data_IF_746541083575
#
_entry.id   IF_746541083575
#
_cell.length_a   1.000
_cell.length_b   1.000
_cell.length_c   1.000
_cell.angle_alpha   90.00
_cell.angle_beta   90.00
_cell.angle_gamma   90.00
#
_symmetry.space_group_name_H-M   'P 1'
#
loop_
_entity.id
_entity.type
_entity.pdbx_description
1 polymer ?
#
# COMPACT_ATOMS: atom_id res chain seq x y z
N UNK A 1 6.61 24.82 17.28
CA UNK A 1 6.49 25.14 15.58
C UNK A 1 8.00 24.60 14.65
N UNK A 2 7.38 23.39 14.39
CA UNK A 2 8.31 22.24 13.42
C UNK A 2 7.73 22.68 12.12
N UNK A 3 8.71 23.56 11.51
CA UNK A 3 8.38 23.54 9.73
C UNK A 3 8.49 22.26 8.89
N UNK A 4 7.45 21.67 8.63
CA UNK A 4 7.26 20.47 7.78
C UNK A 4 8.05 20.79 6.51
N UNK A 5 9.41 20.35 6.13
CA UNK A 5 9.83 20.48 5.33
C UNK A 5 8.91 19.96 3.86
N UNK A 6 8.42 20.59 3.43
CA UNK A 6 7.45 21.16 1.59
C UNK A 6 8.20 19.56 1.15
N UNK A 7 7.17 18.84 0.83
CA UNK A 7 7.52 17.25 0.00
C UNK A 7 7.46 17.99 -1.45
N UNK A 8 9.05 17.56 -2.09
CA UNK A 8 9.38 17.93 -3.38
C UNK A 8 8.64 16.82 -4.46
N UNK A 9 7.71 17.23 -5.22
CA UNK A 9 6.75 16.85 -5.73
C UNK A 9 7.83 15.61 -6.89
N UNK A 10 7.42 14.55 -6.65
CA UNK A 10 8.14 13.20 -7.68
C UNK A 10 7.04 13.01 -8.56
N UNK A 11 7.39 12.68 -10.29
CA UNK A 11 6.32 12.41 -10.95
C UNK A 11 6.25 10.87 -11.13
N UNK A 12 4.67 10.42 -11.06
CA UNK A 12 4.87 9.35 -10.75
C UNK A 12 4.29 8.96 -12.21
N UNK A 13 4.74 8.19 -13.04
CA UNK A 13 5.12 8.30 -14.69
C UNK A 13 4.35 6.79 -14.48
N UNK A 14 4.46 5.62 -13.62
CA UNK A 14 3.29 4.71 -13.82
C UNK A 14 2.03 4.82 -14.09
N UNK A 15 1.26 6.16 -13.23
CA UNK A 15 0.15 6.42 -13.19
C UNK A 15 -0.43 6.44 -15.10
N UNK A 16 0.67 6.84 -15.86
CA UNK A 16 0.45 6.62 -17.31
C UNK A 16 0.87 5.42 -18.22
N UNK A 17 1.40 4.41 -17.41
CA UNK A 17 1.73 3.18 -17.79
C UNK A 17 0.59 2.56 -17.32
N UNK A 18 -0.55 1.98 -16.59
CA UNK A 18 -1.41 1.30 -15.74
C UNK A 18 -2.25 0.89 -16.81
N UNK A 19 -2.85 1.86 -17.62
CA UNK A 19 -4.03 2.04 -18.88
C UNK A 19 -4.77 2.82 -18.48
N UNK A 20 -3.79 4.47 -19.19
CA UNK A 20 -5.00 5.52 -19.79
C UNK A 20 -5.69 5.84 -20.37
N UNK A 21 -6.04 4.77 -21.19
CA UNK A 21 -7.39 4.97 -21.67
C UNK A 21 -8.91 4.36 -21.07
N UNK A 22 -8.74 3.80 -20.02
CA UNK A 22 -10.06 3.07 -19.43
C UNK A 22 -10.48 3.44 -18.47
N UNK A 23 -9.42 4.06 -17.43
CA UNK A 23 -10.21 4.84 -16.61
C UNK A 23 -10.18 6.35 -16.89
N UNK A 24 -11.03 7.32 -15.90
CA UNK A 24 -10.86 8.73 -15.60
C UNK A 24 -10.36 8.20 -13.97
N UNK A 25 -9.44 9.73 -13.89
CA UNK A 25 -8.67 9.76 -12.15
C UNK A 25 -9.00 10.66 -11.42
N UNK A 26 -8.65 10.90 -10.50
CA UNK A 26 -8.30 11.84 -9.60
C UNK A 26 -7.73 11.96 -8.37
N UNK A 27 -7.55 13.21 -7.77
CA UNK A 27 -6.69 13.42 -6.88
C UNK A 27 -7.68 13.78 -5.79
N UNK A 28 -7.34 13.07 -4.42
CA UNK A 28 -8.15 14.04 -2.91
C UNK A 28 -7.06 13.86 -1.68
N UNK A 29 -6.61 14.82 -1.33
CA UNK A 29 -6.08 14.73 0.14
C UNK A 29 -6.69 15.53 1.20
N UNK A 30 -6.67 14.83 2.36
CA UNK A 30 -6.85 15.43 3.35
C UNK A 30 -5.64 15.28 4.95
N UNK A 31 -5.40 16.41 5.33
CA UNK A 31 -3.89 16.02 6.09
C UNK A 31 -2.92 15.47 6.02
N UNK A 32 -2.56 14.11 6.19
CA UNK A 32 -1.16 13.29 6.02
C UNK A 32 -2.41 11.72 4.43
N UNK A 33 -2.99 12.30 3.85
CA UNK A 33 -3.81 11.07 3.38
C UNK A 33 -3.40 11.85 1.74
N UNK A 34 -2.87 11.14 1.07
CA UNK A 34 -3.03 11.96 -0.38
C UNK A 34 -3.12 10.36 -1.32
N UNK A 35 -4.47 10.88 -1.91
CA UNK A 35 -5.27 9.46 -2.86
C UNK A 35 -4.56 10.25 -4.05
N UNK A 36 -4.55 8.93 -5.06
CA UNK A 36 -4.70 8.85 -6.47
C UNK A 36 -5.84 7.64 -6.51
N UNK A 37 -7.37 8.07 -7.21
CA UNK A 37 -8.08 7.32 -7.35
C UNK A 37 -8.22 7.00 -9.05
N UNK A 38 -8.32 6.06 -9.95
CA UNK A 38 -8.81 5.46 -10.73
C UNK A 38 -10.00 5.04 -10.52
N UNK A 39 -11.07 4.95 -11.67
CA UNK A 39 -12.24 4.39 -11.99
C UNK A 39 -12.79 4.11 -12.90
N UNK A 40 -13.08 2.92 -13.45
CA UNK A 40 -13.41 2.53 -15.10
C UNK A 40 -14.65 3.97 -15.63
N UNK A 41 -14.23 4.17 -16.59
CA UNK A 41 -15.09 5.11 -17.19
C UNK A 41 -16.21 5.40 -17.38
N UNK A 42 -17.05 4.11 -17.11
CA UNK A 42 -18.46 3.69 -17.45
C UNK A 42 -18.78 4.22 -16.14
N UNK A 43 -18.39 4.06 -14.89
CA UNK A 43 -18.73 4.16 -13.61
C UNK A 43 -18.22 5.84 -13.12
N UNK A 44 -17.14 5.84 -13.35
CA UNK A 44 -17.05 7.51 -13.01
C UNK A 44 -18.11 8.62 -13.04
N UNK A 45 -18.29 9.09 -12.05
CA UNK A 45 -18.90 9.87 -11.49
C UNK A 45 -18.67 11.90 -11.11
N UNK A 46 -19.05 12.65 -11.30
CA UNK A 46 -18.39 13.76 -10.64
C UNK A 46 -18.58 14.20 -9.41
N UNK A 47 -18.85 13.27 -8.41
CA UNK A 47 -19.48 13.21 -7.47
C UNK A 47 -18.64 12.09 -6.39
N UNK A 48 -17.79 11.36 -7.11
CA UNK A 48 -16.93 10.62 -6.55
C UNK A 48 -15.53 10.76 -6.18
N UNK A 49 -15.63 12.44 -6.46
CA UNK A 49 -14.66 13.27 -5.84
C UNK A 49 -14.53 13.53 -4.52
N UNK A 50 -15.77 14.09 -4.28
CA UNK A 50 -16.69 14.42 -2.99
C UNK A 50 -16.70 13.46 -2.11
N UNK A 51 -17.44 12.55 -2.53
CA UNK A 51 -17.71 10.71 -1.72
C UNK A 51 -16.52 10.78 -1.44
N UNK A 52 -15.44 10.21 -2.23
CA UNK A 52 -13.42 10.08 -1.33
C UNK A 52 -13.51 10.77 -0.66
N UNK A 53 -13.85 12.37 -0.90
CA UNK A 53 -13.45 13.09 0.35
C UNK A 53 -13.57 12.73 2.09
N UNK A 54 -15.35 12.78 1.58
CA UNK A 54 -15.90 12.37 2.76
C UNK A 54 -15.65 10.96 3.45
N UNK A 55 -15.44 9.61 2.86
CA UNK A 55 -14.71 8.69 3.24
C UNK A 55 -12.81 8.86 4.06
N UNK A 56 -12.50 9.74 3.53
CA UNK A 56 -10.91 9.56 3.64
C UNK A 56 -11.33 10.24 5.30
N UNK A 57 -11.98 11.74 5.34
CA UNK A 57 -12.37 11.83 6.36
C UNK A 57 -13.46 11.31 7.98
N UNK A 58 -13.84 10.43 7.13
CA UNK A 58 -14.76 9.26 7.94
C UNK A 58 -14.07 8.57 8.93
N UNK A 59 -12.86 7.71 7.64
CA UNK A 59 -11.82 7.19 8.10
C UNK A 59 -10.74 7.35 9.48
N UNK A 60 -10.80 8.50 9.18
CA UNK A 60 -9.24 9.35 9.74
C UNK A 60 -9.93 9.92 10.91
N UNK A 61 -11.21 10.21 11.47
CA UNK A 61 -12.14 10.41 12.34
C UNK A 61 -12.20 8.88 13.46
N UNK A 62 -12.51 8.19 12.77
CA UNK A 62 -11.87 6.69 13.66
C UNK A 62 -11.22 6.35 14.25
N UNK A 63 -10.19 6.67 13.33
CA UNK A 63 -8.36 6.56 13.53
C UNK A 63 -8.22 7.44 14.75
N UNK A 64 -8.07 8.90 14.37
CA UNK A 64 -7.89 9.87 15.72
C UNK A 64 -8.69 9.15 16.85
N UNK A 65 -9.67 8.82 16.82
CA UNK A 65 -10.98 8.97 17.85
C UNK A 65 -10.33 7.53 18.48
N UNK A 66 -9.95 6.87 17.99
CA UNK A 66 -9.45 5.46 18.57
C UNK A 66 -8.13 5.79 19.02
N UNK A 67 -7.15 6.42 18.53
CA UNK A 67 -6.37 7.35 19.02
C UNK A 67 -6.29 7.82 20.16
N UNK A 68 -7.15 8.91 20.42
CA UNK A 68 -7.02 9.56 21.34
C UNK A 68 -7.74 9.08 22.75
N UNK A 69 -8.64 7.53 22.85
CA UNK A 69 -8.83 6.77 23.43
C UNK A 69 -7.64 5.88 23.99
N UNK A 70 -6.72 5.64 23.04
CA UNK A 70 -5.46 4.48 23.08
C UNK A 70 -4.32 5.24 22.24
N UNK A 71 -3.90 5.75 23.05
CA UNK A 71 -2.52 6.59 22.53
C UNK A 71 -1.04 5.81 21.67
N UNK A 72 -1.13 4.90 22.60
CA UNK A 72 -0.33 3.61 21.94
C UNK A 72 -0.72 2.94 20.76
N UNK A 73 -1.80 2.75 20.36
CA UNK A 73 -2.00 2.41 18.91
C UNK A 73 -0.68 3.40 18.02
N UNK A 74 -0.84 4.86 18.19
CA UNK A 74 -0.40 5.55 17.22
C UNK A 74 1.37 5.15 17.08
N UNK A 75 2.01 5.04 18.48
CA UNK A 75 2.93 5.21 18.88
C UNK A 75 3.78 3.76 18.72
N UNK A 76 3.09 2.23 18.90
CA UNK A 76 3.97 1.30 18.77
C UNK A 76 4.94 0.78 17.26
N UNK A 77 5.94 -0.03 17.79
CA UNK A 77 6.29 -0.50 16.85
C UNK A 77 6.13 -2.44 16.94
N UNK A 78 5.49 -2.63 18.03
CA UNK A 78 5.04 -4.25 18.10
C UNK A 78 3.54 -3.91 17.86
N UNK A 79 3.20 -4.98 18.06
CA UNK A 79 1.69 -5.45 18.12
C UNK A 79 0.90 -4.97 19.10
N UNK A 80 -0.54 -4.37 19.28
CA UNK A 80 -1.18 -4.05 20.55
C UNK A 80 -2.22 -4.70 20.09
N UNK A 81 -2.99 -5.95 21.13
CA UNK A 81 -4.24 -6.19 20.86
C UNK A 81 -5.50 -4.91 21.08
N UNK A 82 -5.71 -4.17 20.03
CA UNK A 82 -7.31 -3.10 20.52
C UNK A 82 -8.81 -3.61 21.80
N UNK A 83 -8.99 -3.20 21.87
CA UNK A 83 -10.43 -3.65 22.91
C UNK A 83 -11.32 -3.85 22.08
N UNK A 84 -12.73 -4.81 22.72
CA UNK A 84 -13.27 -5.50 22.18
C UNK A 84 -14.44 -4.78 21.90
N UNK A 85 -15.07 -4.83 20.65
CA UNK A 85 -16.19 -3.99 19.67
C UNK A 85 -15.73 -2.86 19.20
N UNK A 86 -14.39 -2.71 18.28
CA UNK A 86 -13.77 -1.26 18.03
C UNK A 86 -14.06 -1.29 16.36
N UNK A 87 -14.10 -0.69 15.99
CA UNK A 87 -14.57 -0.38 14.46
C UNK A 87 -13.90 -1.47 13.57
N UNK A 88 -14.20 -1.63 12.49
CA UNK A 88 -13.59 -2.95 12.14
C UNK A 88 -12.15 -2.54 11.48
N UNK A 89 -12.13 -1.40 10.71
CA UNK A 89 -10.77 -0.76 10.28
C UNK A 89 -9.62 -0.68 11.26
N UNK A 90 -9.80 -0.81 12.86
CA UNK A 90 -9.15 -0.64 13.84
C UNK A 90 -8.88 -2.37 13.97
N UNK A 91 -9.58 -2.96 14.43
CA UNK A 91 -9.30 -4.67 13.97
C UNK A 91 -8.52 -5.01 13.12
N UNK A 92 -8.88 -4.72 11.88
CA UNK A 92 -8.21 -5.09 10.65
C UNK A 92 -6.28 -4.95 10.98
N UNK A 93 -6.25 -3.22 11.06
CA UNK A 93 -4.70 -2.94 11.37
C UNK A 93 -4.06 -3.53 12.73
N UNK A 94 -4.49 -3.87 13.51
CA UNK A 94 -4.29 -4.57 14.82
C UNK A 94 -3.74 -5.79 14.06
N UNK A 95 -4.79 -6.78 13.64
CA UNK A 95 -4.63 -8.04 13.19
C UNK A 95 -3.47 -8.21 12.04
N UNK A 96 -3.36 -7.58 11.14
CA UNK A 96 -2.19 -7.03 10.18
C UNK A 96 -1.19 -7.09 11.26
N UNK A 97 -1.23 -6.38 12.25
CA UNK A 97 0.41 -5.87 12.60
C UNK A 97 0.47 -7.09 13.69
N UNK A 98 -0.48 -7.54 14.44
CA UNK A 98 0.20 -8.88 14.63
C UNK A 98 0.61 -10.22 14.27
N UNK A 99 0.02 -10.60 12.81
CA UNK A 99 0.60 -11.68 11.89
C UNK A 99 2.45 -10.73 11.16
N UNK A 100 2.14 -9.62 11.18
CA UNK A 100 3.48 -9.18 10.28
C UNK A 100 4.88 -8.37 11.60
N UNK A 101 4.29 -8.66 12.98
CA UNK A 101 4.99 -8.12 13.79
C UNK A 101 5.65 -6.76 14.01
N UNK A 102 4.58 -6.23 13.74
CA UNK A 102 4.70 -4.90 13.26
C UNK A 102 3.79 -3.64 14.39
N UNK A 103 3.93 -2.29 14.81
CA UNK A 103 3.14 -1.73 15.61
C UNK A 103 1.38 -1.28 13.93
N UNK A 104 0.14 -1.09 14.75
CA UNK A 104 -0.64 -0.85 14.12
C UNK A 104 -0.73 0.07 13.43
N UNK A 105 0.01 1.16 13.45
CA UNK A 105 0.21 2.18 12.24
C UNK A 105 0.89 1.56 10.78
N UNK A 106 1.56 0.99 11.11
CA UNK A 106 2.35 0.13 9.55
C UNK A 106 1.38 -0.21 8.67
N UNK A 107 -0.28 -0.64 9.13
CA UNK A 107 -1.00 -1.17 8.46
C UNK A 107 -2.10 0.01 7.10
N UNK A 108 -1.75 1.57 8.06
CA UNK A 108 -3.02 2.56 8.02
C UNK A 108 -3.21 2.60 6.43
N UNK A 109 -2.31 2.95 5.55
CA UNK A 109 -1.86 3.35 3.94
C UNK A 109 -2.80 2.45 3.05
N UNK A 110 -2.39 0.92 3.41
CA UNK A 110 -3.37 -0.09 2.30
C UNK A 110 -4.90 -0.77 2.99
N UNK A 111 -5.14 -0.27 4.58
CA UNK A 111 -6.12 -0.49 4.87
C UNK A 111 -7.33 0.90 4.37
N UNK A 112 -6.86 1.63 4.82
CA UNK A 112 -7.52 3.17 4.27
C UNK A 112 -7.76 3.32 2.85
N UNK A 113 -6.81 2.52 1.34
CA UNK A 113 -6.83 2.45 0.24
C UNK A 113 -7.95 1.29 -0.09
N UNK A 114 -7.83 -0.14 0.57
CA UNK A 114 -8.77 -0.82 0.67
C UNK A 114 -10.19 -0.47 0.84
N UNK A 115 -10.34 0.13 2.03
CA UNK A 115 -11.44 0.95 2.79
C UNK A 115 -12.03 1.22 1.57
N UNK A 116 -11.62 2.49 0.96
CA UNK A 116 -12.32 3.54 0.06
C UNK A 116 -11.89 2.68 -1.07
N UNK A 117 -11.67 1.80 -2.05
CA UNK A 117 -12.01 1.42 -3.25
C UNK A 117 -12.95 0.49 -2.72
N UNK A 118 -13.40 0.21 -2.10
CA UNK A 118 -14.93 -0.67 -1.54
C UNK A 118 -16.04 0.22 -1.31
N UNK A 119 -16.05 1.37 -0.81
CA UNK A 119 -16.59 2.45 -0.98
C UNK A 119 -17.17 2.76 -2.47
N UNK A 120 -16.40 2.81 -3.03
CA UNK A 120 -16.37 3.78 -4.69
C UNK A 120 -17.42 2.17 -4.83
N UNK A 121 -16.93 1.24 -5.38
CA UNK A 121 -17.39 -0.11 -6.05
C UNK A 121 -18.82 -0.05 -5.53
N UNK A 122 -19.48 -0.31 -3.81
CA UNK A 122 -20.53 0.21 -3.16
C UNK A 122 -21.22 1.07 -3.73
N UNK A 123 -20.73 2.57 -3.90
CA UNK A 123 -21.51 3.21 -3.74
C UNK A 123 -21.70 3.78 -5.42
N UNK A 124 -21.03 3.12 -6.25
CA UNK A 124 -21.12 3.79 -8.06
C UNK A 124 -21.36 2.36 -8.97
N UNK A 125 -20.93 1.41 -8.37
CA UNK A 125 -21.46 0.13 -9.08
C UNK A 125 -19.48 -0.13 -9.94
N UNK A 126 -18.67 0.66 -9.40
CA UNK A 126 -17.54 0.79 -10.70
C UNK A 126 -16.69 -0.69 -10.37
N UNK A 127 -16.64 -1.53 -11.81
CA UNK A 127 -16.02 -2.82 -12.10
C UNK A 127 -14.79 -2.71 -12.02
N UNK A 128 -13.86 -2.12 -12.00
CA UNK A 128 -12.62 -1.06 -12.13
C UNK A 128 -12.24 -0.30 -11.13
N UNK A 129 -11.33 -0.18 -10.27
CA UNK A 129 -10.99 0.53 -9.31
C UNK A 129 -9.56 0.66 -8.63
N UNK A 130 -8.82 1.80 -9.07
CA UNK A 130 -7.35 1.78 -8.46
C UNK A 130 -6.86 3.11 -6.84
N UNK A 131 -6.94 2.23 -6.02
CA UNK A 131 -6.91 3.17 -4.71
C UNK A 131 -5.27 3.25 -4.41
N UNK A 132 -4.48 4.95 -4.80
CA UNK A 132 -3.50 4.47 -4.44
C UNK A 132 -3.43 5.80 -3.49
N UNK A 133 -2.65 4.96 -2.48
CA UNK A 133 -1.80 5.82 -1.10
C UNK A 133 -0.42 5.81 -0.71
N UNK A 134 0.42 6.78 -1.30
CA UNK A 134 1.55 7.24 -1.26
C UNK A 134 2.11 5.78 -1.90
N UNK A 135 2.97 4.90 -1.17
CA UNK A 135 3.40 3.68 -1.84
C UNK A 135 2.50 2.45 -1.89
N UNK A 136 1.31 2.61 -1.32
CA UNK A 136 0.40 1.52 -1.14
C UNK A 136 -0.98 1.54 -2.01
N UNK A 137 -1.37 0.19 -2.81
CA UNK A 137 -2.35 0.70 -3.98
C UNK A 137 -3.00 -0.67 -3.48
N UNK A 138 -4.41 -0.86 -3.41
CA UNK A 138 -5.30 -1.34 -3.68
C UNK A 138 -6.13 -1.25 -4.76
N UNK A 139 -6.68 -2.47 -5.46
CA UNK A 139 -7.05 -2.25 -6.91
C UNK A 139 -8.00 -3.36 -7.00
N UNK A 140 -9.23 -3.04 -7.63
CA UNK A 140 -9.97 -4.14 -8.46
C UNK A 140 -10.00 -4.10 -9.85
N UNK A 141 -9.74 -5.09 -10.55
CA UNK A 141 -9.51 -4.98 -11.92
C UNK A 141 -10.25 -5.85 -12.55
N UNK A 142 -10.58 -5.72 -13.88
CA UNK A 142 -10.95 -6.52 -15.25
C UNK A 142 -10.53 -7.32 -15.86
N UNK A 143 -9.04 -6.39 -16.18
CA UNK A 143 -7.81 -6.35 -16.79
C UNK A 143 -6.19 -5.96 -16.69
N UNK A 144 -5.48 -6.21 -17.06
CA UNK A 144 -4.10 -6.76 -16.44
C UNK A 144 -3.88 -5.29 -16.66
N UNK A 145 -3.06 -4.82 -15.12
CA UNK A 145 -2.27 -3.51 -14.96
C UNK A 145 -0.83 -3.74 -14.86
N UNK A 146 -0.16 -2.87 -15.29
CA UNK A 146 1.51 -3.35 -14.81
C UNK A 146 1.88 -1.65 -13.77
N UNK A 147 2.39 -2.22 -13.00
CA UNK A 147 3.02 -1.27 -11.51
C UNK A 147 4.36 -1.52 -11.37
N UNK A 148 5.17 -0.39 -11.76
CA UNK A 148 6.53 -0.37 -11.81
C UNK A 148 7.20 0.38 -10.86
N UNK A 149 8.15 -0.50 -10.01
CA UNK A 149 8.86 -0.53 -8.82
C UNK A 149 9.43 0.43 -8.78
N UNK A 150 9.67 1.36 -7.76
CA UNK A 150 10.36 2.75 -7.67
C UNK A 150 11.47 2.19 -6.29
N UNK A 151 12.32 2.26 -7.11
CA UNK A 151 13.75 2.09 -5.59
C UNK A 151 14.64 3.06 -5.39
N UNK A 152 14.23 4.15 -5.62
CA UNK A 152 15.17 5.55 -5.25
C UNK A 152 16.34 5.51 -6.03
N UNK A 153 17.38 5.51 -5.41
CA UNK A 153 18.79 5.42 -6.25
C UNK A 153 19.28 4.21 -6.75
N UNK A 154 18.68 3.18 -6.30
CA UNK A 154 18.80 1.73 -7.01
C UNK A 154 18.81 2.06 -8.18
N UNK A 155 19.76 1.10 -9.12
CA UNK A 155 19.90 0.97 -10.73
C UNK A 155 18.47 -0.01 -11.24
N UNK A 156 18.20 -0.01 -10.22
CA UNK A 156 16.71 -0.98 -10.33
C UNK A 156 15.41 -0.26 -10.35
N UNK A 157 15.63 1.11 -10.05
CA UNK A 157 14.51 1.75 -9.98
C UNK A 157 13.58 1.99 -11.38
N UNK A 158 12.79 1.75 -11.26
CA UNK A 158 11.31 1.56 -12.27
C UNK A 158 12.16 0.60 -13.65
N UNK A 159 12.92 -0.10 -13.30
CA UNK A 159 13.59 -1.23 -14.17
C UNK A 159 12.93 -2.71 -13.88
N UNK A 160 11.55 -2.78 -12.67
CA UNK A 160 10.95 -3.85 -12.69
C UNK A 160 9.59 -3.31 -12.35
N UNK A 161 8.60 -4.25 -13.00
CA UNK A 161 7.18 -4.23 -12.62
C UNK A 161 6.59 -5.49 -12.56
N UNK A 162 5.42 -5.45 -11.47
CA UNK A 162 4.38 -6.10 -11.05
C UNK A 162 3.27 -6.20 -12.46
N UNK A 163 2.91 -7.50 -12.90
CA UNK A 163 1.77 -7.35 -13.89
C UNK A 163 0.06 -7.93 -13.68
N UNK A 164 -0.08 -8.19 -11.98
CA UNK A 164 -1.53 -8.38 -11.86
C UNK A 164 -2.54 -7.93 -12.69
N UNK A 165 -3.64 -9.22 -12.60
CA UNK A 165 -4.64 -9.40 -13.46
C UNK A 165 -6.22 -9.57 -12.90
N UNK A 166 -6.93 -9.61 -13.63
CA UNK A 166 -8.44 -10.11 -12.99
C UNK A 166 -8.52 -11.48 -12.00
N UNK A 167 -7.64 -12.45 -12.28
CA UNK A 167 -7.76 -13.67 -11.60
C UNK A 167 -6.98 -13.29 -10.21
N UNK A 168 -6.10 -12.56 -10.25
CA UNK A 168 -5.13 -12.22 -8.96
C UNK A 168 -6.56 -10.76 -8.43
N UNK A 169 -7.50 -10.22 -8.73
CA UNK A 169 -8.18 -9.29 -8.14
C UNK A 169 -9.53 -9.80 -7.07
N UNK A 170 -10.02 -8.76 -6.08
CA UNK A 170 -8.98 -7.26 -5.62
C UNK A 170 -7.82 -8.08 -5.27
N UNK A 171 -6.97 -6.73 -5.15
CA UNK A 171 -5.45 -7.37 -4.32
C UNK A 171 -4.93 -5.89 -4.17
N UNK A 172 -4.28 -5.90 -3.21
CA UNK A 172 -2.98 -4.65 -2.91
C UNK A 172 -1.71 -5.28 -3.05
N UNK A 173 -0.84 -4.01 -3.49
CA UNK A 173 0.48 -4.21 -3.85
C UNK A 173 0.63 -2.93 -3.21
N UNK A 174 1.39 -3.36 -2.00
CA UNK A 174 2.22 -2.30 -0.88
C UNK A 174 3.66 -2.30 -1.15
N UNK A 175 4.11 -0.95 -0.80
CA UNK A 175 5.81 -0.79 -0.99
C UNK A 175 6.32 0.12 0.17
N UNK A 176 6.84 -0.54 0.43
CA UNK A 176 7.97 0.42 1.94
C UNK A 176 9.52 0.56 1.60
N UNK A 177 9.70 1.32 1.78
CA UNK A 177 11.28 2.02 1.75
C UNK A 177 12.49 2.28 2.68
N UNK A 178 13.43 1.77 2.90
CA UNK A 178 14.38 2.39 4.28
C UNK A 178 15.42 3.55 3.48
N UNK A 179 14.93 3.86 2.05
CA UNK A 179 16.14 4.46 1.43
C UNK A 179 15.34 5.94 0.89
N UNK A 180 14.17 5.57 0.72
CA UNK A 180 13.08 6.60 -0.19
C UNK A 180 11.77 7.10 1.19
N UNK A 181 11.65 8.23 1.63
CA UNK A 181 10.46 8.70 2.35
C UNK A 181 11.06 8.99 3.87
N UNK A 182 10.45 9.55 4.55
CA UNK A 182 10.57 9.98 5.92
C UNK A 182 9.76 8.91 7.25
N UNK A 183 9.40 7.74 6.67
CA UNK A 183 8.69 6.77 7.51
C UNK A 183 9.68 6.04 8.47
N UNK A 184 9.83 5.99 9.42
CA UNK A 184 10.77 5.35 10.56
C UNK A 184 10.92 3.86 10.17
N UNK A 185 12.40 3.31 9.44
CA UNK A 185 12.73 2.61 8.78
C UNK A 185 13.81 1.92 9.59
N UNK A 186 14.20 0.91 9.68
CA UNK A 186 15.16 0.27 10.09
C UNK A 186 15.66 -0.97 9.12
N UNK A 187 15.74 -1.01 8.08
CA UNK A 187 16.50 -1.72 6.94
C UNK A 187 17.00 -0.72 6.40
N UNK A 188 17.83 -1.25 5.15
CA UNK A 188 18.55 -0.88 4.03
C UNK A 188 17.79 -1.57 2.71
N UNK A 189 16.49 -1.83 2.47
CA UNK A 189 15.98 -2.39 1.20
C UNK A 189 15.68 -0.69 0.59
N UNK A 190 15.34 -0.65 -0.78
CA UNK A 190 15.84 0.47 -1.15
C UNK A 190 13.99 0.14 -1.72
N UNK A 191 13.35 -0.77 -1.72
CA UNK A 191 12.10 -1.10 -2.07
C UNK A 191 12.24 -2.84 -1.44
N UNK A 192 10.84 -3.10 -0.69
CA UNK A 192 10.10 -3.74 -0.68
C UNK A 192 8.54 -3.66 -1.21
N UNK A 193 8.13 -4.47 -2.05
CA UNK A 193 6.91 -4.60 -2.58
C UNK A 193 5.93 -6.26 -2.40
N UNK A 194 4.96 -6.32 -1.41
CA UNK A 194 4.38 -7.17 -0.87
C UNK A 194 3.13 -6.85 -1.40
N UNK A 195 2.35 -8.26 -2.61
CA UNK A 195 1.01 -8.36 -2.47
C UNK A 195 0.37 -9.12 -1.69
N UNK A 196 -1.09 -9.01 -1.13
CA UNK A 196 -1.45 -9.41 -0.35
C UNK A 196 -3.19 -9.24 -0.75
N UNK A 197 -3.95 -10.12 -0.22
CA UNK A 197 -5.52 -9.67 -0.55
C UNK A 197 -6.06 -8.52 0.63
N UNK A 198 -5.29 -8.49 1.50
CA UNK A 198 -5.72 -7.54 2.43
C UNK A 198 -5.12 -6.52 2.24
N UNK A 199 -4.95 -5.03 2.22
CA UNK A 199 -3.81 -4.00 2.21
C UNK A 199 -3.54 -3.39 3.54
N UNK A 200 -4.46 -3.75 4.66
CA UNK A 200 -3.59 -3.61 5.80
C UNK A 200 -2.63 -4.73 5.71
N UNK A 201 -2.34 -5.80 5.52
CA UNK A 201 -1.08 -6.78 5.84
C UNK A 201 -0.34 -6.46 4.75
N UNK A 202 -0.96 -6.29 3.76
CA UNK A 202 0.39 -6.34 2.44
C UNK A 202 1.17 -5.03 3.19
N UNK A 203 0.32 -3.66 4.07
CA UNK A 203 1.23 -2.47 3.90
C UNK A 203 2.21 -2.76 5.06
N UNK A 204 1.48 -3.88 6.20
CA UNK A 204 2.24 -4.17 7.68
C UNK A 204 3.70 -4.99 7.34
N UNK A 205 3.56 -5.75 6.19
CA UNK A 205 3.84 -7.16 5.59
C UNK A 205 5.44 -6.42 5.02
N UNK A 206 4.82 -5.39 3.95
CA UNK A 206 6.51 -4.54 3.55
C UNK A 206 6.80 -3.70 4.36
N UNK A 207 6.50 -2.93 5.22
CA UNK A 207 6.69 -2.67 6.61
C UNK A 207 8.04 -4.04 6.94
N UNK A 208 7.44 -4.56 7.08
CA UNK A 208 8.02 -5.96 8.45
C UNK A 208 9.47 -6.49 7.71
N UNK A 209 9.32 -6.78 6.15
CA UNK A 209 10.63 -7.15 5.62
C UNK A 209 11.06 -5.96 4.98
N UNK A 210 10.98 -5.14 4.63
CA UNK A 210 11.54 -4.27 4.71
C UNK A 210 12.92 -3.90 5.54
N UNK A 211 12.26 -3.91 7.05
CA UNK A 211 13.13 -3.77 8.17
C UNK A 211 14.14 -4.64 8.62
N UNK A 212 13.78 -5.90 7.62
CA UNK A 212 14.74 -7.39 7.88
C UNK A 212 15.85 -7.40 6.91
N UNK A 213 15.53 -6.31 6.02
CA UNK A 213 16.76 -6.57 5.10
C UNK A 213 17.98 -5.35 5.46
N UNK A 214 18.84 -6.14 5.56
CA UNK A 214 20.25 -5.59 6.23
C UNK A 214 21.24 -6.07 5.35
N UNK A 215 21.33 -6.41 5.08
CA UNK A 215 22.41 -6.95 4.09
C UNK A 215 22.22 -7.61 2.65
N UNK A 216 22.80 -7.77 1.82
CA UNK A 216 22.63 -8.39 0.52
C UNK A 216 21.94 -9.75 0.39
N UNK A 217 23.16 -10.79 1.81
CA UNK A 217 22.36 -12.12 2.19
C UNK A 217 20.34 -12.41 2.37
N UNK A 218 20.66 -11.17 3.14
CA UNK A 218 19.31 -10.93 3.34
C UNK A 218 18.07 -10.87 2.94
N UNK A 219 18.08 -10.43 1.73
CA UNK A 219 16.94 -10.46 0.22
C UNK A 219 16.85 -11.42 -0.27
N UNK A 220 17.21 -12.46 0.20
CA UNK A 220 17.06 -13.47 -0.28
C UNK A 220 15.92 -14.60 1.09
N UNK A 221 16.86 -14.20 1.90
CA UNK A 221 16.55 -15.26 3.54
C UNK A 221 15.16 -14.55 3.40
N UNK A 222 14.88 -13.29 3.47
CA UNK A 222 13.37 -12.36 3.86
C UNK A 222 12.32 -12.77 2.57
N UNK A 223 12.71 -13.14 1.40
CA UNK A 223 12.09 -13.23 0.35
C UNK A 223 11.60 -14.61 0.57
N UNK A 224 12.08 -15.60 1.12
CA UNK A 224 12.16 -16.97 1.29
C UNK A 224 10.93 -17.22 2.47
N UNK A 225 11.38 -16.15 3.85
CA UNK A 225 10.17 -16.52 4.54
C UNK A 225 8.72 -15.76 4.26
N UNK A 226 8.70 -14.77 3.24
CA UNK A 226 7.48 -14.13 2.76
C UNK A 226 6.78 -15.12 1.20
N UNK A 227 7.76 -15.91 0.82
CA UNK A 227 6.95 -16.86 0.08
C UNK A 227 6.24 -18.53 1.09
N UNK A 228 6.76 -18.38 2.23
CA UNK A 228 6.19 -19.30 3.02
C UNK A 228 4.64 -18.83 3.65
N UNK A 229 4.56 -17.33 3.35
CA UNK A 229 3.17 -16.93 4.23
C UNK A 229 2.12 -16.77 2.81
N UNK A 230 1.18 -18.02 3.41
CA UNK A 230 0.03 -18.11 2.38
C UNK A 230 -0.53 -16.81 1.59
N UNK A 231 -0.59 -15.87 2.78
CA UNK A 231 -1.16 -14.23 2.35
C UNK A 231 -0.86 -14.17 1.03
N UNK A 232 1.00 -13.95 1.26
CA UNK A 232 1.71 -13.42 0.05
C UNK A 232 1.38 -14.04 -1.53
N UNK A 233 0.84 -13.10 -2.14
CA UNK A 233 1.05 -13.64 -3.43
C UNK A 233 1.68 -13.24 -4.24
N UNK A 234 2.53 -12.47 -3.68
CA UNK A 234 3.78 -11.79 -4.59
C UNK A 234 4.70 -10.98 -3.38
N UNK A 235 6.13 -11.32 -3.95
CA UNK A 235 7.11 -10.19 -3.08
C UNK A 235 8.03 -9.47 -4.48
N UNK A 236 8.54 -8.53 -4.18
CA UNK A 236 9.96 -8.51 -4.44
C UNK A 236 10.16 -7.21 -3.83
N UNK A 237 11.79 -7.56 -3.41
CA UNK A 237 12.73 -7.00 -2.45
C UNK A 237 14.07 -6.23 -3.52
N UNK A 238 14.30 -5.17 -3.45
CA UNK A 238 15.38 -4.10 -4.35
C UNK A 238 16.45 -3.97 -3.03
N UNK A 239 17.16 -4.29 -2.91
CA UNK A 239 18.61 -4.03 -2.49
C UNK A 239 19.71 -3.65 -3.23
N UNK A 240 20.30 -1.98 -4.00
CA UNK A 240 21.10 -1.73 -4.68
C UNK A 240 20.99 -2.63 -6.09
N UNK A 241 21.90 -3.14 -6.33
CA UNK A 241 21.99 -3.61 -8.12
C UNK A 241 21.13 -5.69 -7.15
N UNK A 242 20.46 -5.86 -6.28
CA UNK A 242 20.21 -7.31 -5.47
C UNK A 242 18.69 -7.30 -5.85
N UNK A 243 18.25 -8.20 -6.47
CA UNK A 243 16.82 -8.51 -6.53
C UNK A 243 16.42 -10.26 -6.06
N UNK A 244 15.39 -9.86 -4.89
CA UNK A 244 14.48 -10.89 -4.23
C UNK A 244 13.47 -11.01 -4.82
N UNK A 245 12.55 -11.67 -5.79
CA UNK A 245 11.28 -11.85 -5.94
C UNK A 245 10.70 -13.22 -6.11
N UNK A 246 9.24 -13.43 -5.70
CA UNK A 246 8.80 -14.85 -6.79
C UNK A 246 7.18 -14.47 -6.25
N UNK A 247 6.17 -15.61 -6.30
CA UNK A 247 4.96 -15.36 -5.89
C UNK A 247 4.67 -15.87 -7.25
N UNK A 248 3.07 -15.40 -7.18
CA UNK A 248 1.93 -15.61 -8.15
C UNK A 248 1.74 -14.75 -9.50
N UNK A 249 2.54 -13.71 -9.17
CA UNK A 249 2.19 -12.39 -10.06
C UNK A 249 3.42 -12.35 -10.96
N UNK A 250 3.15 -12.14 -12.07
CA UNK A 250 4.32 -11.60 -13.48
C UNK A 250 4.86 -10.60 -12.77
N UNK A 251 6.40 -10.94 -12.51
CA UNK A 251 7.71 -9.95 -12.46
C UNK A 251 8.11 -9.56 -14.24
N UNK A 252 7.99 -8.46 -14.37
CA UNK A 252 9.00 -8.09 -15.79
C UNK A 252 10.30 -7.07 -15.43
N UNK A 253 11.59 -7.38 -16.49
CA UNK A 253 12.17 -5.90 -16.86
C UNK A 253 11.60 -5.16 -17.31
N UNK A 254 11.41 -3.74 -17.61
CA UNK A 254 11.01 -2.44 -18.43
C UNK A 254 12.20 -1.67 -18.47
#
# INVERSE_FOLDING_TARGET
>A
MILAKSQAYQPRLYREAMGNSRWESLTVAHRQTDLWVAVDKRSFHPHIRNYVSDRIRHYRAILDDHIAGHPDFLTALAPIAPPFGVHPLIAEMAEASKIAGTGPMSAVAGALAERICYDIISQFGAQEVIVENGGDIFMQLTEPVTVSIYAGNSPLSEKLALTPDAAHSPLSLCCSSSTVGHALSFGTADACMVACRSGALADALATAFCNMVKTDESVQEVTQKALEMTEVKAIVIIRGDKVGMGGQIKVTLI
#
